data_IF_422745102281
#
_entry.id   IF_422745102281
#
_cell.length_a   1.000
_cell.length_b   1.000
_cell.length_c   1.000
_cell.angle_alpha   90.00
_cell.angle_beta   90.00
_cell.angle_gamma   90.00
#
_symmetry.space_group_name_H-M   'P 1'
#
loop_
_entity.id
_entity.type
_entity.pdbx_description
1 polymer ?
#
# COMPACT_ATOMS: atom_id res chain seq x y z
N UNK A 1 1.10 -1.39 -10.26
CA UNK A 1 0.08 -1.73 -9.93
C UNK A 1 -0.33 0.11 -8.88
N UNK A 2 -1.16 0.63 -9.41
CA UNK A 2 -1.73 2.04 -8.72
C UNK A 2 -2.64 2.17 -7.76
N UNK A 3 -2.79 2.39 -6.67
CA UNK A 3 -3.80 2.20 -5.53
C UNK A 3 -4.31 3.71 -5.37
N UNK A 4 -5.27 4.08 -6.01
CA UNK A 4 -5.67 5.54 -5.78
C UNK A 4 -6.59 5.46 -4.68
N UNK A 5 -6.60 6.13 -3.54
CA UNK A 5 -7.22 6.78 -2.41
C UNK A 5 -7.97 7.74 -2.40
N UNK A 6 -9.57 7.57 -2.24
CA UNK A 6 -10.34 8.70 -1.76
C UNK A 6 -10.52 8.47 -0.26
N UNK A 7 -10.07 9.63 -0.07
CA UNK A 7 -10.08 9.84 1.93
C UNK A 7 -10.88 10.88 1.84
N UNK A 8 -12.32 10.77 2.36
CA UNK A 8 -13.37 11.84 2.00
C UNK A 8 -13.32 12.33 3.51
N UNK A 9 -13.03 11.94 4.60
CA UNK A 9 -12.51 12.68 6.08
C UNK A 9 -11.63 14.17 6.01
N UNK A 10 -10.86 13.83 4.96
CA UNK A 10 -9.96 14.82 4.96
C UNK A 10 -10.23 15.37 3.72
N UNK A 11 -10.73 14.87 2.78
CA UNK A 11 -10.81 15.81 1.29
C UNK A 11 -9.82 15.14 0.28
N UNK A 12 -8.93 14.69 0.73
CA UNK A 12 -7.86 14.26 0.03
C UNK A 12 -7.96 12.83 -0.94
N UNK A 13 -7.11 13.09 -1.99
CA UNK A 13 -6.70 11.95 -3.07
C UNK A 13 -5.23 11.68 -2.72
N UNK A 14 -5.29 10.34 -2.72
CA UNK A 14 -3.65 9.67 -2.38
C UNK A 14 -3.49 9.09 -3.43
N UNK A 15 -2.36 8.46 -4.28
CA UNK A 15 -1.91 7.81 -4.96
C UNK A 15 -0.39 6.97 -4.27
N UNK A 16 -0.74 5.65 -4.45
CA UNK A 16 0.16 5.01 -3.97
C UNK A 16 0.75 4.17 -5.01
N UNK A 17 2.22 4.35 -4.96
CA UNK A 17 2.47 3.11 -7.01
C UNK A 17 2.85 1.76 -6.23
N UNK A 18 2.46 0.91 -6.52
CA UNK A 18 2.71 -0.62 -6.01
C UNK A 18 3.62 -1.21 -6.64
N UNK A 19 5.33 -1.00 -6.42
CA UNK A 19 6.06 -1.29 -7.62
C UNK A 19 6.50 -2.91 -8.04
N UNK A 20 5.50 -3.48 -6.45
CA UNK A 20 5.84 -4.65 -7.09
C UNK A 20 5.08 -5.93 -7.54
N UNK A 21 3.57 -4.85 -7.51
CA UNK A 21 2.67 -5.43 -7.77
C UNK A 21 1.88 -6.60 -6.61
N UNK A 22 2.04 -6.48 -5.54
CA UNK A 22 1.63 -7.26 -4.23
C UNK A 22 0.25 -7.20 -4.62
N UNK A 23 -0.85 -5.73 -4.54
CA UNK A 23 -2.20 -6.11 -4.47
C UNK A 23 -2.76 -6.70 -5.96
N UNK A 24 -2.15 -7.64 -6.75
CA UNK A 24 -3.12 -7.33 -8.07
C UNK A 24 -3.89 -8.45 -8.06
N UNK A 25 -3.32 -9.72 -7.29
CA UNK A 25 -4.25 -10.78 -6.68
C UNK A 25 -4.60 -10.37 -5.19
N UNK A 26 -5.00 -9.52 -4.45
CA UNK A 26 -5.52 -9.22 -3.23
C UNK A 26 -7.33 -9.41 -3.72
N UNK A 27 -7.60 -9.88 -2.36
CA UNK A 27 -9.14 -9.31 -2.01
C UNK A 27 -9.14 -7.91 -1.61
N UNK A 28 -10.50 -7.50 -1.54
CA UNK A 28 -11.01 -6.29 -0.83
C UNK A 28 -10.11 -5.93 0.80
N UNK A 29 -10.70 -6.99 1.19
CA UNK A 29 -10.66 -7.44 2.44
C UNK A 29 -9.15 -7.22 3.11
N UNK A 30 -8.18 -7.61 1.68
CA UNK A 30 -6.75 -7.65 2.24
C UNK A 30 -6.15 -6.50 2.08
N UNK A 31 -6.63 -5.53 1.03
CA UNK A 31 -6.35 -4.62 0.79
C UNK A 31 -6.64 -3.28 1.82
N UNK A 32 -7.85 -3.73 2.19
CA UNK A 32 -7.83 -2.37 3.44
C UNK A 32 -7.08 -3.07 4.70
N UNK A 33 -6.80 -4.16 4.86
CA UNK A 33 -5.77 -4.71 5.67
C UNK A 33 -4.72 -3.61 5.62
N UNK A 34 -4.26 -3.81 4.51
CA UNK A 34 -3.04 -3.33 4.39
C UNK A 34 -2.63 -1.74 4.61
N UNK A 35 -3.79 -1.20 3.98
CA UNK A 35 -4.10 0.70 3.78
C UNK A 35 -4.47 0.93 5.78
N UNK A 36 -4.83 0.16 6.05
CA UNK A 36 -5.16 0.32 7.93
C UNK A 36 -3.79 0.07 8.41
N UNK A 37 -2.89 -0.53 8.00
CA UNK A 37 -1.69 -1.08 8.40
C UNK A 37 -0.91 0.44 8.23
N UNK A 38 -1.46 1.16 6.98
CA UNK A 38 0.01 2.54 6.16
C UNK A 38 -0.83 3.31 7.11
N UNK A 39 -1.95 3.64 8.11
CA UNK A 39 -2.48 4.86 8.75
C UNK A 39 -4.19 5.36 7.87
N UNK A 40 -4.31 4.68 6.95
CA UNK A 40 -5.89 5.00 6.52
C UNK A 40 -6.61 4.22 7.08
N UNK A 41 -7.91 4.75 7.23
CA UNK A 41 -9.27 4.19 8.06
C UNK A 41 -9.98 3.51 7.00
N UNK A 42 -10.61 2.11 7.07
CA UNK A 42 -11.41 1.76 6.04
C UNK A 42 -12.35 2.42 5.89
N UNK A 43 -13.12 2.89 7.26
CA UNK A 43 -14.34 3.71 7.24
C UNK A 43 -14.44 5.12 6.51
N UNK A 44 -13.56 5.38 6.58
CA UNK A 44 -13.27 6.84 5.75
C UNK A 44 -12.60 6.81 4.12
N UNK A 45 -12.47 5.95 3.59
CA UNK A 45 -11.48 5.79 2.48
C UNK A 45 -12.14 4.70 1.29
N UNK A 46 -12.29 5.23 -0.06
CA UNK A 46 -12.93 3.89 -1.06
C UNK A 46 -10.98 4.04 -1.43
N UNK A 47 -11.50 2.88 -2.14
CA UNK A 47 -9.54 2.58 -3.13
C UNK A 47 -9.94 1.53 -4.60
N UNK A 48 -9.34 2.18 -5.49
CA UNK A 48 -9.44 1.78 -6.70
C UNK A 48 -7.97 1.29 -7.00
N UNK A 49 -8.05 -0.18 -7.67
CA UNK A 49 -6.29 -0.46 -8.02
C UNK A 49 -6.48 -0.28 -9.23
N UNK A 50 -5.27 0.15 -10.51
CA UNK A 50 -5.57 0.12 -12.04
C UNK A 50 -3.78 -0.03 -12.11
N UNK A 51 -3.45 -0.08 -13.95
CA UNK A 51 -2.31 -0.91 -13.73
C UNK A 51 -1.97 0.63 -14.29
N UNK A 52 -2.25 1.45 -14.70
CA UNK A 52 -2.03 2.97 -15.55
C UNK A 52 -2.30 3.54 -14.04
N UNK A 53 -2.13 4.78 -14.23
CA UNK A 53 -1.89 6.00 -13.20
C UNK A 53 -3.46 6.66 -13.74
N UNK A 54 -4.45 7.02 -12.93
CA UNK A 54 -5.32 7.22 -13.59
C UNK A 54 -5.36 8.75 -13.71
N UNK A 55 -4.83 8.89 -12.94
CA UNK A 55 -4.52 10.89 -12.65
C UNK A 55 -3.05 11.39 -13.96
N UNK A 56 -2.67 10.82 -14.65
CA UNK A 56 -2.17 11.39 -15.60
C UNK A 56 -2.27 13.15 -15.92
N UNK A 57 -1.28 14.22 -16.18
CA UNK A 57 0.07 13.73 -15.92
C UNK A 57 0.19 13.95 -13.95
N UNK A 58 0.23 12.93 -13.19
CA UNK A 58 0.68 13.36 -12.09
C UNK A 58 1.86 12.80 -11.53
N UNK A 59 3.05 14.07 -11.28
CA UNK A 59 4.34 13.66 -11.05
C UNK A 59 4.79 13.10 -9.67
N UNK A 60 4.10 13.77 -8.80
CA UNK A 60 3.93 13.01 -7.61
C UNK A 60 3.48 11.67 -7.13
N UNK A 61 3.84 10.58 -6.29
CA UNK A 61 3.33 9.73 -5.93
C UNK A 61 3.94 9.23 -4.80
N UNK A 62 3.36 8.59 -4.05
CA UNK A 62 4.62 7.91 -3.24
C UNK A 62 4.30 6.32 -3.24
N UNK A 63 5.49 5.53 -3.25
CA UNK A 63 5.21 4.12 -3.09
C UNK A 63 5.28 3.46 -2.53
N UNK A 64 4.51 2.30 -2.24
CA UNK A 64 4.17 1.13 -1.32
C UNK A 64 5.13 0.69 -0.23
N UNK A 65 6.49 0.60 -1.20
CA UNK A 65 8.08 0.23 -0.36
C UNK A 65 8.48 1.74 0.96
N UNK A 66 7.65 2.74 0.41
CA UNK A 66 7.90 4.05 1.18
C UNK A 66 7.25 4.42 2.45
N UNK A 67 6.20 3.87 2.00
CA UNK A 67 4.97 4.08 3.01
C UNK A 67 5.60 3.29 3.69
N UNK A 68 5.68 1.56 3.58
CA UNK A 68 5.91 0.29 4.42
C UNK A 68 6.92 0.29 5.40
N UNK A 69 7.81 1.65 5.35
CA UNK A 69 9.34 1.85 5.50
C UNK A 69 9.16 2.47 6.91
N UNK A 70 8.28 3.66 6.96
CA UNK A 70 7.28 4.34 8.08
C UNK A 70 7.09 3.71 8.98
N UNK A 71 6.39 2.40 9.12
CA UNK A 71 5.75 1.38 9.75
C UNK A 71 6.60 0.63 10.77
N UNK A 72 6.56 0.23 11.58
CA UNK A 72 6.98 -0.39 12.76
C UNK A 72 7.43 -1.76 12.25
N UNK A 73 8.12 -2.10 12.25
CA UNK A 73 8.84 -3.55 11.83
C UNK A 73 7.67 -4.93 12.16
N UNK A 74 7.49 -4.57 13.41
CA UNK A 74 6.65 -5.63 14.47
C UNK A 74 5.19 -5.50 13.63
N UNK A 75 4.87 -4.70 13.17
CA UNK A 75 3.40 -4.45 12.25
C UNK A 75 3.34 -5.16 11.08
N UNK A 76 4.71 -4.49 10.14
CA UNK A 76 5.10 -5.02 8.93
C UNK A 76 5.01 -6.62 8.86
N UNK A 77 5.73 -7.56 9.93
CA UNK A 77 5.65 -8.50 10.29
C UNK A 77 4.01 -9.37 10.42
N UNK A 78 3.39 -8.47 11.27
CA UNK A 78 1.90 -8.97 11.07
C UNK A 78 0.89 -8.66 10.04
N UNK A 79 1.84 -7.76 9.16
CA UNK A 79 0.79 -7.79 7.89
C UNK A 79 1.68 -8.56 6.49
N UNK A 80 2.37 -8.98 6.87
CA UNK A 80 3.18 -9.59 5.54
C UNK A 80 2.69 -11.67 6.35
N UNK A 81 2.40 -11.97 7.25
CA UNK A 81 1.91 -12.85 8.09
C UNK A 81 0.57 -13.42 7.65
N UNK A 82 -0.15 -11.62 7.62
CA UNK A 82 -1.83 -11.66 7.34
C UNK A 82 -2.16 -12.13 5.64
N UNK A 83 -1.51 -11.26 4.97
CA UNK A 83 -0.90 -11.32 3.37
C UNK A 83 -0.54 -12.49 2.73
N UNK A 84 0.11 -13.30 3.78
CA UNK A 84 1.38 -14.44 3.30
C UNK A 84 1.82 -14.08 2.46
N UNK A 85 2.82 -12.99 2.49
CA UNK A 85 3.71 -12.55 1.82
C UNK A 85 4.80 -12.34 2.59
N UNK A 86 6.41 -11.84 2.09
CA UNK A 86 7.62 -11.62 2.61
C UNK A 86 7.56 -10.06 3.37
N UNK A 87 7.91 -10.03 4.26
CA UNK A 87 8.52 -8.61 4.44
C UNK A 87 8.89 -8.04 4.01
N UNK A 88 9.47 -8.24 2.50
CA UNK A 88 10.81 -7.84 1.86
C UNK A 88 10.04 -7.38 0.68
N UNK A 89 8.56 -8.00 0.28
CA UNK A 89 7.89 -8.01 -0.96
C UNK A 89 7.04 -6.51 -0.46
N UNK A 90 6.67 -6.39 0.84
CA UNK A 90 6.45 -5.05 1.35
C UNK A 90 7.72 -3.81 1.26
N UNK A 91 8.22 -4.12 1.80
CA UNK A 91 9.34 -2.78 1.87
C UNK A 91 10.29 -3.03 0.78
N UNK A 92 9.88 -3.87 0.23
CA UNK A 92 11.74 -3.79 -0.74
C UNK A 92 13.03 -3.77 0.18
N UNK A 93 13.43 -4.43 1.36
CA UNK A 93 14.35 -4.25 2.10
C UNK A 93 14.78 -6.15 1.68
N UNK A 94 15.83 -6.02 1.10
CA UNK A 94 16.14 -7.50 1.43
C UNK A 94 17.35 -7.68 2.33
N UNK A 95 17.00 -9.21 2.98
CA UNK A 95 17.44 -9.26 3.96
C UNK A 95 19.34 -9.64 3.37
N UNK A 96 20.42 -9.38 3.51
CA UNK A 96 21.24 -9.20 3.25
C UNK A 96 22.04 -9.73 3.90
N UNK A 97 22.07 -11.06 4.89
CA UNK A 97 22.93 -11.01 6.06
C UNK A 97 23.92 -9.82 6.29
N UNK A 98 23.26 -8.51 5.85
CA UNK A 98 23.64 -7.61 6.39
C UNK A 98 24.52 -7.41 5.06
#
# INVERSE_FOLDING_TARGET
MYISILDYSNGTVSIIYDTENVTENMQNEDVYTLLETLGFRESEIYFMITKENPYEPVDEYVTLRELCEDVDEDRIEELSHYLNLSAEDLTGKEDRNG
#
